data_IF_570858190987
#
_entry.id   IF_570858190987
#
_cell.length_a   1.000
_cell.length_b   1.000
_cell.length_c   1.000
_cell.angle_alpha   90.00
_cell.angle_beta   90.00
_cell.angle_gamma   90.00
#
_symmetry.space_group_name_H-M   'P 1'
#
loop_
_entity.id
_entity.type
_entity.pdbx_description
1 polymer ?
#
# COMPACT_ATOMS: atom_id res chain seq x y z
N UNK A 1 -17.90 22.35 -4.52
CA UNK A 1 -18.00 21.43 -3.51
C UNK A 1 -17.82 22.61 -2.29
N UNK A 2 -16.62 22.87 -1.86
CA UNK A 2 -16.06 24.13 -1.18
C UNK A 2 -16.28 25.11 -1.89
N UNK A 3 -16.01 25.40 -3.24
CA UNK A 3 -16.63 26.49 -3.93
C UNK A 3 -18.29 27.11 -3.57
N UNK A 4 -18.89 25.71 -3.88
CA UNK A 4 -20.45 26.20 -3.24
C UNK A 4 -20.75 26.58 -1.77
N UNK A 5 -20.08 26.03 -0.73
CA UNK A 5 -20.11 26.33 0.38
C UNK A 5 -19.27 28.02 0.75
N UNK A 6 -18.13 28.28 -0.25
CA UNK A 6 -17.60 29.37 -0.14
C UNK A 6 -18.57 30.93 -0.77
N UNK A 7 -19.43 30.18 -1.56
CA UNK A 7 -20.18 31.65 -1.95
C UNK A 7 -21.43 31.52 -0.99
N UNK A 8 -21.93 30.37 -0.78
CA UNK A 8 -23.34 30.30 0.25
C UNK A 8 -23.08 31.11 1.61
N UNK A 9 -21.98 30.77 2.28
CA UNK A 9 -21.27 31.31 3.04
C UNK A 9 -20.99 33.00 2.84
N UNK A 10 -20.53 33.54 2.25
CA UNK A 10 -20.18 34.18 1.69
C UNK A 10 -18.51 34.78 2.57
N UNK A 11 -17.81 33.55 1.84
CA UNK A 11 -16.29 32.92 3.44
C UNK A 11 -15.57 33.79 1.99
N UNK A 12 -14.38 33.92 2.48
CA UNK A 12 -13.42 34.17 1.65
C UNK A 12 -12.25 33.01 1.11
N UNK A 13 -12.19 32.00 1.99
CA UNK A 13 -11.81 30.58 2.02
C UNK A 13 -12.81 29.24 2.56
N UNK A 14 -13.08 28.50 1.38
CA UNK A 14 -13.38 27.09 2.31
C UNK A 14 -12.27 26.12 2.32
N UNK A 15 -11.98 25.39 2.95
CA UNK A 15 -11.15 23.84 3.19
C UNK A 15 -11.48 22.88 4.16
N UNK A 16 -10.56 21.82 3.62
CA UNK A 16 -10.61 20.45 4.20
C UNK A 16 -8.90 20.42 5.31
N UNK A 17 -8.78 20.23 6.76
CA UNK A 17 -7.77 19.50 6.87
C UNK A 17 -7.82 18.10 7.36
N UNK A 18 -6.72 17.34 6.84
CA UNK A 18 -6.95 15.82 7.74
C UNK A 18 -5.79 15.97 8.93
N UNK A 19 -5.88 14.89 9.48
CA UNK A 19 -5.22 15.00 10.70
C UNK A 19 -5.02 13.45 11.17
N UNK A 20 -3.25 13.60 10.68
CA UNK A 20 -2.72 12.25 10.91
C UNK A 20 -1.35 12.10 12.23
N UNK A 21 -1.28 11.25 13.02
CA UNK A 21 0.22 11.04 13.66
C UNK A 21 0.45 12.64 14.23
N UNK A 22 -1.01 13.31 14.75
CA UNK A 22 -0.49 14.65 15.52
C UNK A 22 -0.17 15.57 14.57
N UNK A 23 -0.37 15.57 13.38
CA UNK A 23 -0.04 16.64 12.12
C UNK A 23 -1.14 16.89 11.77
N UNK A 24 -1.22 18.37 11.28
CA UNK A 24 -2.68 18.41 9.93
C UNK A 24 -2.01 19.15 8.80
N UNK A 25 -3.05 19.07 7.88
CA UNK A 25 -2.71 19.37 6.37
C UNK A 25 -4.21 19.96 5.74
N UNK A 26 -3.75 21.11 5.04
CA UNK A 26 -5.05 21.49 4.51
C UNK A 26 -4.83 20.69 2.93
N UNK A 27 -5.99 19.56 2.88
CA UNK A 27 -5.69 18.84 1.40
C UNK A 27 -6.62 19.65 0.33
N UNK A 28 -7.34 20.28 0.78
CA UNK A 28 -8.32 20.56 -0.35
C UNK A 28 -8.85 21.86 0.14
N UNK A 29 -8.96 23.23 -0.34
CA UNK A 29 -9.28 24.63 -0.42
C UNK A 29 -9.99 25.18 -1.75
N UNK A 30 -11.11 25.88 -1.33
CA UNK A 30 -11.13 26.93 -2.82
C UNK A 30 -11.20 28.70 -1.79
N UNK A 31 -10.74 29.33 -2.73
CA UNK A 31 -10.67 30.61 -2.59
C UNK A 31 -11.49 31.62 -3.62
N UNK A 32 -11.78 32.75 -2.48
CA UNK A 32 -12.29 33.49 -3.32
C UNK A 32 -12.08 34.42 -4.21
N UNK A 33 -12.17 35.27 -5.28
CA UNK A 33 -11.82 36.19 -6.35
C UNK A 33 -10.86 37.20 -5.24
N UNK A 34 -9.44 37.38 -5.30
CA UNK A 34 -8.59 37.71 -5.14
C UNK A 34 -8.20 37.42 -3.64
N UNK A 35 -8.36 36.67 -2.97
CA UNK A 35 -7.90 35.37 -1.71
C UNK A 35 -7.13 34.35 -2.31
N UNK A 36 -5.85 35.09 -1.54
CA UNK A 36 -4.64 34.17 -1.64
C UNK A 36 -4.62 32.59 -0.84
N UNK A 37 -4.38 31.49 -1.89
CA UNK A 37 -4.64 29.75 -1.40
C UNK A 37 -3.05 30.04 0.02
N UNK A 38 -3.74 28.99 0.94
CA UNK A 38 -3.16 29.27 2.18
C UNK A 38 -2.47 27.46 2.08
N UNK A 39 -2.82 26.63 1.13
CA UNK A 39 -2.67 25.24 0.93
C UNK A 39 -1.05 24.73 0.96
N UNK A 40 -0.20 25.85 0.25
CA UNK A 40 0.98 25.97 0.83
C UNK A 40 1.92 25.55 1.65
N UNK A 41 1.30 26.58 3.10
CA UNK A 41 1.53 27.21 3.98
C UNK A 41 1.15 25.65 5.19
N UNK A 42 0.08 25.75 4.89
CA UNK A 42 -0.84 24.79 5.64
C UNK A 42 -0.09 23.36 5.57
N UNK A 43 0.71 22.95 5.50
CA UNK A 43 1.34 21.53 4.93
C UNK A 43 1.89 20.94 6.89
N UNK A 44 1.76 19.76 7.39
CA UNK A 44 2.71 19.03 8.37
C UNK A 44 2.54 19.86 9.11
N UNK A 45 1.63 20.78 9.42
CA UNK A 45 1.93 21.71 10.83
C UNK A 45 1.36 21.01 12.11
N UNK A 46 1.48 21.53 13.36
CA UNK A 46 1.61 20.58 14.44
C UNK A 46 0.16 21.05 15.12
N UNK A 47 -0.27 19.92 15.48
CA UNK A 47 -2.17 19.87 16.13
C UNK A 47 -2.38 20.94 17.45
N UNK A 48 -1.10 20.81 18.32
CA UNK A 48 -0.97 21.97 18.90
C UNK A 48 -1.12 23.23 18.67
N UNK A 49 -1.46 24.18 17.47
CA UNK A 49 -1.50 25.41 16.89
C UNK A 49 -3.08 25.15 16.49
N UNK A 50 -3.68 23.92 17.76
CA UNK A 50 -5.44 24.48 17.39
C UNK A 50 -5.89 24.21 18.85
N UNK A 51 -4.71 24.48 19.77
CA UNK A 51 -5.31 24.46 21.22
C UNK A 51 -6.78 25.09 21.57
N UNK A 52 -6.52 26.39 20.79
CA UNK A 52 -8.18 27.17 20.88
C UNK A 52 -9.54 26.19 20.71
N UNK A 53 -9.33 25.16 19.59
CA UNK A 53 -10.47 24.66 19.49
C UNK A 53 -10.15 22.89 19.50
N UNK A 54 -9.07 22.60 19.89
CA UNK A 54 -8.56 21.02 20.21
C UNK A 54 -9.99 20.60 20.77
N UNK A 55 -9.94 20.57 22.27
CA UNK A 55 -11.39 20.03 22.77
C UNK A 55 -12.40 19.88 22.15
N UNK A 56 -12.92 20.80 21.32
CA UNK A 56 -14.29 20.72 20.83
C UNK A 56 -13.83 20.07 19.45
N UNK A 57 -13.18 19.74 18.39
CA UNK A 57 -12.80 18.98 17.92
C UNK A 57 -12.64 17.48 18.17
N UNK A 58 -12.04 17.12 19.31
CA UNK A 58 -12.11 15.49 19.59
C UNK A 58 -13.24 15.54 20.37
N UNK A 59 -14.29 16.52 20.97
CA UNK A 59 -15.46 16.02 21.09
C UNK A 59 -16.05 16.25 20.00
N UNK A 60 -16.31 16.11 18.69
CA UNK A 60 -17.17 15.86 17.63
C UNK A 60 -17.84 17.70 18.06
N UNK A 61 -17.56 18.46 18.33
CA UNK A 61 -18.54 19.89 18.14
C UNK A 61 -17.73 20.91 17.35
N UNK A 62 -18.96 21.54 16.53
CA UNK A 62 -18.53 22.70 16.08
C UNK A 62 -17.87 24.08 16.94
N UNK A 63 -16.77 24.57 16.23
CA UNK A 63 -15.68 25.90 16.52
C UNK A 63 -16.55 27.22 15.78
N UNK A 64 -16.56 28.30 16.30
CA UNK A 64 -16.92 29.78 15.90
C UNK A 64 -16.26 30.05 16.58
N UNK A 65 -15.57 30.96 15.76
CA UNK A 65 -14.29 32.33 16.21
C UNK A 65 -15.17 33.52 15.57
N UNK A 66 -15.60 34.38 16.06
CA UNK A 66 -16.78 35.30 14.91
C UNK A 66 -15.40 36.44 15.55
N UNK A 67 -14.41 36.67 16.40
CA UNK A 67 -13.69 37.28 16.40
C UNK A 67 -12.41 37.06 16.18
N UNK A 68 -11.09 36.59 15.41
CA UNK A 68 -10.06 36.67 15.84
C UNK A 68 -8.87 37.21 17.08
N UNK A 69 -8.95 38.38 16.96
CA UNK A 69 -8.49 39.50 17.98
C UNK A 69 -9.17 38.99 19.53
N UNK A 70 -10.06 38.06 20.12
CA UNK A 70 -10.38 37.73 21.09
C UNK A 70 -9.27 36.51 21.46
N UNK A 71 -8.65 35.90 20.93
CA UNK A 71 -7.68 35.11 21.21
C UNK A 71 -6.51 35.46 21.30
N UNK A 72 -6.00 36.58 21.02
CA UNK A 72 -4.64 36.75 21.06
C UNK A 72 -3.59 36.52 22.32
N UNK A 73 -5.04 37.20 23.51
CA UNK A 73 -3.90 37.03 24.64
C UNK A 73 -3.58 35.35 25.19
N UNK A 74 -4.67 34.66 24.77
CA UNK A 74 -4.80 33.53 25.49
C UNK A 74 -4.13 32.30 24.77
N UNK A 75 -4.18 32.67 23.30
CA UNK A 75 -3.76 31.67 22.44
C UNK A 75 -2.75 32.08 21.66
N UNK A 76 -1.47 33.11 21.69
CA UNK A 76 -0.68 33.89 20.74
C UNK A 76 -0.10 33.23 19.32
N UNK A 77 0.16 32.29 19.52
CA UNK A 77 0.54 31.23 18.73
C UNK A 77 -0.89 31.16 17.39
N UNK A 78 -1.50 30.44 18.04
CA UNK A 78 -2.53 29.99 16.74
C UNK A 78 -3.40 31.75 16.30
N UNK A 79 -3.25 32.63 16.72
CA UNK A 79 -3.79 33.97 16.64
C UNK A 79 -2.32 34.34 15.40
N UNK A 80 -1.82 34.29 15.81
CA UNK A 80 -0.16 34.72 14.75
C UNK A 80 -0.41 33.96 13.10
N UNK A 81 -1.06 32.13 13.38
CA UNK A 81 -0.74 31.87 11.80
C UNK A 81 -1.90 32.04 11.22
N UNK A 82 -3.47 32.81 12.05
CA UNK A 82 -4.48 33.26 11.59
C UNK A 82 -4.15 34.67 11.09
N UNK A 83 -3.90 35.58 11.61
CA UNK A 83 -4.05 36.85 11.70
C UNK A 83 -2.82 37.22 10.10
N UNK A 84 -1.67 36.20 10.28
CA UNK A 84 -1.33 36.36 8.69
C UNK A 84 -1.59 36.29 7.92
N UNK A 85 -2.55 35.12 7.82
CA UNK A 85 -3.34 34.52 6.57
C UNK A 85 -4.68 36.01 6.29
N UNK A 86 -4.74 37.02 7.16
CA UNK A 86 -6.30 37.91 7.26
C UNK A 86 -7.38 37.13 7.74
N UNK A 87 -7.37 36.54 8.55
CA UNK A 87 -8.25 35.41 9.15
C UNK A 87 -8.87 36.53 10.19
N UNK A 88 -10.32 37.11 10.36
CA UNK A 88 -10.90 37.89 11.27
C UNK A 88 -11.91 37.03 11.81
N UNK A 89 -12.22 36.03 11.17
CA UNK A 89 -13.36 34.75 11.86
C UNK A 89 -13.38 33.75 10.87
N UNK A 90 -13.59 32.68 11.64
CA UNK A 90 -13.69 31.23 11.56
C UNK A 90 -14.74 30.28 11.98
N UNK A 91 -15.22 29.81 11.02
CA UNK A 91 -16.15 28.49 11.73
C UNK A 91 -15.84 27.31 10.99
N UNK A 92 -15.47 26.15 12.26
CA UNK A 92 -15.13 24.32 11.72
C UNK A 92 -16.32 23.94 11.76
N UNK A 93 -16.24 22.58 11.27
CA UNK A 93 -17.13 21.27 11.46
C UNK A 93 -15.78 20.30 11.92
N UNK A 94 -16.18 19.60 12.60
CA UNK A 94 -14.91 18.52 12.48
C UNK A 94 -15.74 16.95 11.94
N UNK A 95 -14.36 16.27 10.91
CA UNK A 95 -15.08 15.07 10.05
C UNK A 95 -14.41 14.12 11.10
N UNK A 96 -15.34 13.69 11.63
CA UNK A 96 -15.55 12.17 12.56
C UNK A 96 -14.93 11.02 11.94
N UNK A 97 -14.45 10.38 12.14
CA UNK A 97 -14.36 8.35 11.67
C UNK A 97 -14.37 7.34 13.58
N UNK A 98 -15.09 6.49 12.93
CA UNK A 98 -15.15 5.83 14.11
C UNK A 98 -14.61 6.48 16.31
N UNK A 99 -15.89 7.59 16.10
CA UNK A 99 -15.72 8.69 17.80
C UNK A 99 -14.09 9.12 17.55
N UNK A 100 -13.42 9.45 16.72
CA UNK A 100 -12.56 10.42 16.10
C UNK A 100 -12.23 11.63 15.51
N UNK A 101 -11.95 12.14 15.83
CA UNK A 101 -11.57 13.36 14.46
C UNK A 101 -10.47 13.12 13.96
N UNK A 102 -10.77 12.50 12.29
CA UNK A 102 -9.71 12.38 11.41
C UNK A 102 -9.62 13.83 10.76
N UNK A 103 -9.95 14.92 10.97
CA UNK A 103 -10.14 16.24 10.23
C UNK A 103 -11.35 17.36 10.68
N UNK A 104 -11.08 18.38 10.05
CA UNK A 104 -12.54 19.52 9.74
C UNK A 104 -12.24 20.01 8.67
N UNK A 105 -13.62 20.13 8.20
CA UNK A 105 -13.88 21.23 7.39
C UNK A 105 -14.12 22.44 7.91
N UNK A 106 -13.74 23.70 7.03
CA UNK A 106 -13.92 25.15 7.88
C UNK A 106 -13.85 25.79 6.51
N UNK A 107 -14.64 27.47 7.02
CA UNK A 107 -14.81 28.41 6.31
C UNK A 107 -14.05 29.51 7.14
N UNK A 108 -13.31 30.53 6.21
CA UNK A 108 -12.67 31.53 6.74
C UNK A 108 -13.25 33.05 6.24
N UNK A 109 -13.50 34.00 6.88
CA UNK A 109 -14.48 35.09 7.04
C UNK A 109 -15.28 34.81 6.47
N UNK A 110 -16.39 33.97 6.97
CA UNK A 110 -17.89 34.00 5.95
C UNK A 110 -18.55 35.04 6.93
N UNK A 111 -20.02 35.14 6.35
CA UNK A 111 -21.33 36.88 6.67
C UNK A 111 -21.39 36.02 7.94
N UNK A 112 -21.01 37.18 8.88
CA UNK A 112 -21.76 36.74 10.44
C UNK A 112 -23.04 36.47 10.66
N UNK A 113 -24.38 36.46 9.84
CA UNK A 113 -25.14 35.32 10.15
C UNK A 113 -24.96 33.95 9.54
N UNK A 114 -23.84 33.92 9.17
CA UNK A 114 -23.72 32.44 8.92
C UNK A 114 -23.17 31.52 10.18
N UNK A 115 -22.06 32.76 10.98
CA UNK A 115 -21.49 32.11 12.39
C UNK A 115 -21.71 31.65 13.43
N UNK A 116 -23.16 30.76 13.09
CA UNK A 116 -23.63 30.02 13.84
C UNK A 116 -24.34 28.96 13.43
N UNK A 117 -24.77 28.93 11.83
CA UNK A 117 -25.59 27.92 11.03
C UNK A 117 -24.50 26.98 10.73
N UNK A 118 -24.51 26.23 11.29
CA UNK A 118 -23.30 24.75 10.93
C UNK A 118 -24.27 23.58 10.20
N UNK A 119 -25.73 23.79 9.79
CA UNK A 119 -25.78 22.83 9.44
C UNK A 119 -25.52 22.21 7.48
N UNK A 120 -24.88 23.39 7.18
CA UNK A 120 -24.51 22.76 5.71
C UNK A 120 -23.02 22.29 5.85
N UNK A 121 -22.12 23.08 7.43
CA UNK A 121 -20.48 22.47 7.70
C UNK A 121 -20.87 20.88 7.97
N UNK A 122 -21.35 20.72 8.91
CA UNK A 122 -22.15 19.21 9.52
C UNK A 122 -22.52 18.56 8.52
N UNK A 123 -23.36 19.05 7.31
CA UNK A 123 -23.94 18.32 6.34
C UNK A 123 -22.78 17.76 5.70
N UNK A 124 -22.01 18.68 5.08
CA UNK A 124 -20.64 17.83 4.57
C UNK A 124 -19.78 17.02 5.02
N UNK A 125 -19.48 17.50 6.48
CA UNK A 125 -18.63 17.17 7.49
C UNK A 125 -19.12 15.50 7.24
N UNK A 126 -20.29 15.43 7.67
CA UNK A 126 -20.96 13.88 7.79
C UNK A 126 -20.57 13.02 6.34
N UNK A 127 -21.24 14.22 4.81
CA UNK A 127 -20.99 13.42 3.67
C UNK A 127 -19.38 13.11 3.43
N UNK A 128 -18.69 13.66 3.75
CA UNK A 128 -16.80 13.15 3.98
C UNK A 128 -16.21 12.26 4.46
N UNK A 129 -16.90 12.18 6.00
CA UNK A 129 -16.77 11.12 6.66
C UNK A 129 -16.97 9.71 5.72
N UNK A 130 -18.23 9.66 5.74
CA UNK A 130 -18.78 8.60 4.85
C UNK A 130 -17.71 7.97 3.70
N UNK A 131 -17.61 9.54 2.57
CA UNK A 131 -16.48 9.29 1.50
C UNK A 131 -15.22 9.00 1.49
N UNK A 132 -14.50 9.41 2.79
CA UNK A 132 -13.29 9.05 3.20
C UNK A 132 -13.57 7.44 3.78
N UNK A 133 -14.37 7.28 4.91
CA UNK A 133 -14.46 5.77 5.31
C UNK A 133 -14.55 4.89 4.33
N UNK A 134 -15.66 4.82 3.02
CA UNK A 134 -15.43 3.98 1.81
C UNK A 134 -14.57 4.11 1.18
N UNK A 135 -13.47 4.82 1.35
CA UNK A 135 -12.34 4.88 0.65
C UNK A 135 -11.23 3.88 1.13
N UNK A 136 -11.04 4.46 2.71
CA UNK A 136 -10.08 3.19 3.05
C UNK A 136 -10.67 2.09 3.29
N UNK A 137 -11.77 1.78 3.05
CA UNK A 137 -12.28 0.23 3.17
C UNK A 137 -11.96 -0.25 1.57
N UNK A 138 -11.87 0.36 0.69
CA UNK A 138 -11.36 0.02 -0.44
C UNK A 138 -10.40 -0.33 -0.99
N UNK A 139 -9.71 0.35 -0.05
CA UNK A 139 -8.12 0.82 -0.58
C UNK A 139 -8.02 -0.92 0.55
N UNK A 140 -8.48 -0.79 1.90
CA UNK A 140 -8.00 -1.75 2.53
C UNK A 140 -8.32 -3.30 1.73
N UNK A 141 -9.59 -3.40 1.31
CA UNK A 141 -10.05 -4.58 0.26
C UNK A 141 -9.18 -4.97 -0.86
N UNK A 142 -8.72 -3.77 -1.34
CA UNK A 142 -7.63 -3.99 -2.34
C UNK A 142 -6.40 -3.99 -1.95
N UNK A 143 -6.34 -3.89 -0.87
CA UNK A 143 -5.02 -4.15 -0.19
C UNK A 143 -5.02 -5.65 0.31
N UNK A 144 -6.03 -6.23 1.02
CA UNK A 144 -6.30 -7.79 0.98
C UNK A 144 -6.30 -8.81 -0.43
N UNK A 145 -7.17 -8.00 -1.42
CA UNK A 145 -7.53 -8.79 -2.29
C UNK A 145 -6.07 -8.85 -3.12
N UNK A 146 -4.71 -8.21 -3.05
CA UNK A 146 -3.69 -8.53 -3.81
C UNK A 146 -2.19 -8.13 -3.58
N UNK A 147 -2.58 -8.21 -2.11
CA UNK A 147 -1.01 -8.53 -1.18
C UNK A 147 -1.14 -9.18 -0.34
N UNK A 148 0.46 -10.20 0.38
CA UNK A 148 0.46 -11.26 1.15
C UNK A 148 0.64 -10.03 2.05
N UNK A 149 -0.03 -10.35 3.32
CA UNK A 149 -0.02 -9.92 4.71
C UNK A 149 1.23 -10.32 5.32
N UNK A 150 1.89 -11.62 5.62
CA UNK A 150 2.97 -11.83 5.75
C UNK A 150 4.57 -10.72 5.32
N UNK A 151 3.93 -10.97 4.03
CA UNK A 151 5.69 -10.77 3.60
C UNK A 151 5.36 -9.29 2.95
N UNK A 152 4.17 -8.73 2.51
CA UNK A 152 4.14 -7.38 1.69
C UNK A 152 4.38 -7.65 0.45
N UNK A 153 4.64 -8.42 -0.31
CA UNK A 153 4.46 -8.68 -1.55
C UNK A 153 3.17 -9.12 -2.61
N UNK A 154 3.21 -8.81 -3.94
CA UNK A 154 1.84 -9.12 -4.20
C UNK A 154 1.39 -11.07 -3.66
N UNK A 155 -0.29 -10.99 -3.77
CA UNK A 155 -0.78 -12.53 -3.85
C UNK A 155 -0.44 -13.10 -5.11
N UNK A 156 -1.46 -14.58 -4.59
CA UNK A 156 -1.67 -15.42 -5.89
C UNK A 156 -2.90 -14.62 -6.77
N UNK A 157 -3.88 -13.55 -6.08
CA UNK A 157 -4.83 -13.55 -7.06
C UNK A 157 -4.06 -12.30 -7.97
N UNK A 158 -3.35 -11.33 -7.53
CA UNK A 158 -2.50 -10.85 -8.40
C UNK A 158 -1.72 -11.46 -9.11
N UNK A 159 -1.03 -11.96 -9.11
CA UNK A 159 -0.06 -13.45 -10.06
C UNK A 159 -1.30 -13.73 -10.98
N UNK A 160 -2.29 -13.86 -11.09
CA UNK A 160 -3.23 -14.65 -11.92
C UNK A 160 -4.10 -13.24 -13.28
N UNK A 161 -4.04 -12.36 -12.00
CA UNK A 161 -4.58 -11.20 -12.60
C UNK A 161 -3.30 -10.56 -14.16
N UNK A 162 -2.36 -10.27 -13.24
CA UNK A 162 -1.22 -9.70 -13.86
C UNK A 162 -0.78 -10.72 -15.68
N UNK A 163 -0.87 -12.48 -14.90
CA UNK A 163 -0.36 -13.28 -15.76
C UNK A 163 -1.59 -13.10 -17.13
N UNK A 164 -3.11 -12.64 -16.73
CA UNK A 164 -3.97 -12.86 -18.09
C UNK A 164 -3.32 -11.54 -18.69
N UNK A 165 -3.05 -10.33 -18.15
CA UNK A 165 -2.92 -9.15 -18.81
C UNK A 165 -1.46 -9.05 -19.29
N UNK A 166 -0.63 -9.87 -19.12
CA UNK A 166 0.48 -10.26 -19.51
C UNK A 166 0.67 -10.83 -20.94
N UNK A 167 0.26 -12.03 -21.25
CA UNK A 167 0.13 -12.82 -22.09
C UNK A 167 -0.45 -12.32 -23.79
N UNK A 168 0.05 -12.67 -24.56
CA UNK A 168 0.34 -12.00 -25.54
C UNK A 168 0.87 -10.57 -25.91
N UNK A 169 1.45 -9.89 -25.01
CA UNK A 169 2.00 -9.02 -25.02
C UNK A 169 3.30 -8.93 -26.00
N UNK A 170 3.82 -7.80 -26.41
CA UNK A 170 4.86 -7.40 -27.29
C UNK A 170 6.17 -6.94 -26.36
N UNK A 171 5.93 -7.53 -25.19
CA UNK A 171 7.24 -6.87 -24.14
C UNK A 171 8.27 -7.92 -23.54
N UNK A 172 9.20 -7.40 -23.73
CA UNK A 172 10.55 -8.50 -22.77
C UNK A 172 10.16 -9.26 -21.47
N UNK A 173 9.96 -10.34 -21.00
CA UNK A 173 10.31 -10.30 -19.70
C UNK A 173 11.22 -11.52 -19.18
N UNK A 174 11.50 -10.96 -17.84
CA UNK A 174 12.61 -11.66 -17.18
C UNK A 174 11.46 -12.59 -16.36
N UNK A 175 11.26 -13.81 -15.88
CA UNK A 175 10.36 -14.66 -14.85
C UNK A 175 11.42 -15.42 -14.02
N UNK A 176 11.26 -15.11 -12.58
CA UNK A 176 12.44 -15.88 -11.47
C UNK A 176 10.93 -16.75 -10.43
N UNK A 177 11.45 -17.99 -10.39
CA UNK A 177 10.80 -18.81 -9.63
C UNK A 177 11.61 -19.00 -8.46
N UNK A 178 10.82 -18.99 -7.40
CA UNK A 178 11.68 -19.41 -6.23
C UNK A 178 10.71 -20.20 -5.16
N UNK A 179 11.37 -21.34 -4.80
CA UNK A 179 11.10 -21.69 -3.34
C UNK A 179 12.14 -22.13 -2.43
N UNK A 180 11.51 -21.55 -1.49
CA UNK A 180 12.35 -21.73 -0.32
C UNK A 180 12.30 -23.21 0.45
N UNK A 181 14.05 -23.36 0.79
CA UNK A 181 13.87 -24.71 0.82
C UNK A 181 13.89 -25.30 2.10
N UNK A 182 13.26 -26.40 2.45
CA UNK A 182 13.16 -26.62 4.27
C UNK A 182 12.58 -26.27 4.97
N UNK A 183 11.23 -24.84 4.38
CA UNK A 183 10.59 -24.18 5.39
C UNK A 183 9.93 -24.91 6.37
N UNK A 184 9.34 -26.51 5.45
CA UNK A 184 8.71 -27.00 6.62
C UNK A 184 9.77 -28.04 8.19
N UNK A 185 10.82 -28.47 7.85
CA UNK A 185 11.66 -28.25 8.98
C UNK A 185 11.86 -27.38 9.79
N UNK A 186 11.92 -26.41 9.17
CA UNK A 186 12.26 -25.41 10.02
C UNK A 186 10.87 -25.28 11.14
N UNK A 187 9.99 -24.69 10.73
CA UNK A 187 8.39 -25.00 11.27
C UNK A 187 8.54 -26.18 12.34
N UNK A 188 8.64 -27.67 11.87
CA UNK A 188 8.99 -27.94 12.95
C UNK A 188 9.48 -28.35 14.25
N UNK A 189 11.19 -27.95 13.67
CA UNK A 189 12.00 -27.59 14.79
C UNK A 189 12.15 -26.33 15.76
N UNK A 190 11.78 -25.09 14.85
CA UNK A 190 11.77 -23.69 15.42
C UNK A 190 10.52 -22.88 15.02
N UNK A 191 9.26 -23.42 15.10
CA UNK A 191 7.82 -23.36 15.03
C UNK A 191 7.65 -22.30 13.87
N UNK A 192 6.27 -22.11 13.95
CA UNK A 192 6.04 -20.97 12.47
C UNK A 192 6.28 -19.62 12.99
N UNK A 193 6.51 -19.28 13.68
CA UNK A 193 7.21 -17.27 13.72
C UNK A 193 8.55 -17.66 13.40
N UNK A 194 9.44 -18.62 12.98
CA UNK A 194 10.70 -18.39 13.41
C UNK A 194 10.40 -18.78 11.20
N UNK A 195 9.42 -19.50 10.54
CA UNK A 195 9.17 -19.81 9.57
C UNK A 195 8.89 -18.34 9.04
N UNK A 196 7.65 -17.62 9.39
CA UNK A 196 7.69 -16.07 8.97
C UNK A 196 8.60 -15.60 8.70
N UNK A 197 9.85 -15.58 9.42
CA UNK A 197 10.83 -14.53 9.72
C UNK A 197 11.52 -15.30 8.28
N UNK A 198 11.60 -16.51 8.36
CA UNK A 198 12.82 -17.15 6.88
C UNK A 198 11.89 -16.63 5.58
N UNK A 199 10.36 -16.81 5.59
CA UNK A 199 9.47 -16.08 4.09
C UNK A 199 9.51 -14.49 3.95
N UNK A 200 9.67 -13.96 5.29
CA UNK A 200 9.91 -11.96 5.16
C UNK A 200 11.07 -12.07 4.50
N UNK A 201 12.31 -12.57 5.08
CA UNK A 201 13.57 -12.47 4.84
C UNK A 201 13.55 -12.69 3.08
N UNK A 202 13.33 -13.72 2.92
CA UNK A 202 13.36 -14.05 1.15
C UNK A 202 12.53 -13.28 0.26
N UNK A 203 11.52 -12.60 0.79
CA UNK A 203 10.58 -11.39 0.50
C UNK A 203 11.80 -10.30 0.02
N UNK A 204 11.96 -9.67 1.23
CA UNK A 204 12.97 -8.63 1.22
C UNK A 204 14.31 -8.78 0.54
N UNK A 205 15.11 -10.03 0.38
CA UNK A 205 15.98 -10.59 -0.77
C UNK A 205 15.56 -9.88 -2.07
N UNK A 206 14.22 -10.75 -2.66
CA UNK A 206 13.89 -10.39 -3.75
C UNK A 206 13.62 -8.79 -3.82
N UNK A 207 12.59 -8.16 -3.05
CA UNK A 207 12.80 -6.52 -3.22
C UNK A 207 13.96 -6.00 -3.51
N UNK A 208 14.97 -6.06 -2.47
CA UNK A 208 16.55 -5.47 -2.92
C UNK A 208 16.59 -5.82 -4.41
N UNK A 209 17.15 -7.11 -4.77
CA UNK A 209 17.54 -7.59 -6.15
C UNK A 209 16.46 -6.71 -7.21
N UNK A 210 15.39 -6.82 -7.51
CA UNK A 210 14.16 -6.85 -8.48
C UNK A 210 13.06 -5.36 -7.81
N UNK A 211 14.01 -4.35 -7.98
CA UNK A 211 13.05 -3.06 -6.79
C UNK A 211 11.81 -2.55 -7.86
N UNK A 212 12.32 -2.45 -9.16
CA UNK A 212 11.16 -1.99 -10.03
C UNK A 212 10.33 -3.50 -10.63
N UNK A 213 10.03 -5.00 -10.63
CA UNK A 213 9.61 -6.28 -10.66
C UNK A 213 8.32 -6.09 -10.13
N UNK A 214 7.60 -7.01 -10.04
CA UNK A 214 6.50 -7.32 -9.85
C UNK A 214 6.83 -8.78 -9.05
N UNK A 215 6.58 -8.44 -7.83
CA UNK A 215 7.32 -10.08 -7.29
C UNK A 215 5.78 -10.55 -6.20
N UNK A 216 5.76 -11.95 -6.22
CA UNK A 216 4.37 -12.45 -5.79
C UNK A 216 4.79 -13.79 -5.32
N UNK A 217 3.95 -13.79 -4.04
CA UNK A 217 3.81 -15.04 -3.29
C UNK A 217 2.53 -16.03 -3.53
N UNK A 218 2.82 -17.37 -4.28
CA UNK A 218 1.50 -17.61 -4.95
C UNK A 218 1.48 -19.02 -3.89
N UNK A 219 2.15 -19.66 -3.56
CA UNK A 219 2.23 -20.83 -2.65
C UNK A 219 2.79 -20.25 -1.44
N UNK A 220 3.23 -21.37 -0.51
CA UNK A 220 3.29 -21.42 1.27
C UNK A 220 4.87 -20.67 1.49
N UNK A 221 5.95 -21.91 0.46
CA UNK A 221 6.90 -21.70 0.55
C UNK A 221 7.20 -20.51 -0.93
N UNK A 222 6.43 -20.56 -2.31
CA UNK A 222 6.87 -20.42 -3.59
C UNK A 222 6.79 -18.82 -3.84
N UNK A 223 7.88 -18.23 -4.74
CA UNK A 223 7.57 -17.10 -5.06
C UNK A 223 8.09 -16.88 -6.33
N UNK A 224 7.08 -16.02 -6.87
CA UNK A 224 7.41 -15.50 -8.43
C UNK A 224 8.05 -13.83 -8.68
N UNK A 225 8.75 -13.82 -9.39
CA UNK A 225 9.00 -12.16 -9.72
C UNK A 225 8.62 -12.59 -11.25
N UNK A 226 7.66 -11.11 -11.87
CA UNK A 226 8.05 -10.99 -13.52
C UNK A 226 8.54 -9.73 -13.24
N UNK A 227 9.90 -9.30 -13.89
CA UNK A 227 10.56 -8.01 -14.37
C UNK A 227 10.36 -7.62 -16.04
N UNK A 228 9.44 -6.62 -16.11
CA UNK A 228 9.24 -6.22 -17.58
C UNK A 228 9.93 -5.23 -18.16
N UNK A 229 9.76 -5.55 -19.43
CA UNK A 229 10.68 -4.30 -20.46
C UNK A 229 12.38 -3.98 -19.77
N UNK A 230 12.54 -5.50 -19.43
CA UNK A 230 14.17 -5.53 -18.96
C UNK A 230 15.28 -6.18 -20.20
N UNK A 231 15.86 -6.12 -20.74
CA UNK A 231 17.06 -6.71 -21.19
C UNK A 231 17.56 -7.80 -21.08
N UNK A 232 17.73 -8.91 -21.72
CA UNK A 232 18.36 -10.25 -20.93
C UNK A 232 19.47 -10.36 -20.08
N UNK A 233 21.17 -9.85 -20.82
CA UNK A 233 21.52 -9.55 -19.66
C UNK A 233 22.17 -8.54 -18.37
N UNK A 234 20.71 -7.37 -18.53
CA UNK A 234 20.60 -7.31 -17.64
C UNK A 234 19.81 -7.78 -16.07
N UNK A 235 18.89 -8.86 -16.56
CA UNK A 235 18.24 -9.69 -15.68
C UNK A 235 18.68 -10.89 -15.72
N UNK A 236 20.26 -11.69 -16.33
CA UNK A 236 20.96 -12.45 -16.16
C UNK A 236 21.57 -11.95 -14.88
N UNK A 237 22.18 -10.53 -14.96
CA UNK A 237 22.75 -10.40 -13.72
C UNK A 237 22.04 -9.80 -12.61
N UNK A 238 20.67 -9.64 -12.41
CA UNK A 238 20.15 -9.44 -11.58
C UNK A 238 19.81 -10.75 -10.99
N UNK A 239 19.57 -12.02 -11.91
CA UNK A 239 19.67 -13.44 -10.84
C UNK A 239 20.79 -13.95 -10.46
N UNK A 240 22.14 -13.22 -10.96
CA UNK A 240 23.56 -13.97 -9.89
C UNK A 240 23.24 -13.30 -9.24
N UNK A 241 23.27 -11.90 -8.84
CA UNK A 241 22.97 -11.09 -7.99
C UNK A 241 22.11 -11.96 -6.37
N UNK A 242 20.82 -12.48 -7.33
CA UNK A 242 20.09 -13.06 -5.87
C UNK A 242 20.59 -13.85 -5.62
N UNK A 243 20.99 -15.07 -6.56
CA UNK A 243 21.79 -16.30 -6.06
C UNK A 243 22.78 -15.93 -5.42
N UNK A 244 23.76 -15.09 -5.17
CA UNK A 244 24.64 -14.50 -4.18
C UNK A 244 23.86 -14.61 -2.70
N UNK A 245 22.79 -13.27 -2.72
CA UNK A 245 22.01 -12.94 -1.83
C UNK A 245 21.78 -14.08 -1.12
N UNK A 246 20.91 -15.08 -1.58
CA UNK A 246 20.36 -16.53 -0.71
C UNK A 246 21.27 -17.50 -0.41
N UNK A 247 22.77 -17.34 -1.21
CA UNK A 247 23.74 -18.45 -0.33
C UNK A 247 24.32 -17.78 0.52
N UNK A 248 24.43 -16.48 0.89
CA UNK A 248 25.05 -15.55 1.92
C UNK A 248 24.11 -15.16 2.86
N UNK A 249 23.12 -15.43 2.77
CA UNK A 249 21.57 -15.78 3.64
C UNK A 249 21.77 -16.29 4.74
N UNK A 250 21.88 -16.14 6.02
CA UNK A 250 21.74 -17.12 6.95
C UNK A 250 20.66 -18.10 7.05
N UNK A 251 19.54 -17.21 6.93
CA UNK A 251 18.14 -18.03 7.16
C UNK A 251 17.09 -18.71 6.56
N UNK A 252 17.73 -17.77 5.52
CA UNK A 252 16.69 -18.17 3.92
C UNK A 252 17.66 -18.77 3.03
N UNK A 253 17.56 -19.92 2.22
CA UNK A 253 17.80 -20.74 1.47
C UNK A 253 16.83 -20.86 0.66
N UNK A 254 16.83 -20.61 -0.88
CA UNK A 254 15.85 -21.32 -2.06
C UNK A 254 16.32 -21.79 -3.12
N UNK A 255 15.82 -22.31 -3.53
CA UNK A 255 15.92 -23.06 -4.94
C UNK A 255 15.27 -21.82 -6.19
N UNK A 256 16.12 -21.53 -7.11
CA UNK A 256 15.69 -20.75 -8.45
C UNK A 256 15.29 -21.40 -9.72
N UNK A 257 14.78 -21.41 -10.18
CA UNK A 257 14.24 -21.31 -11.55
C UNK A 257 14.19 -19.69 -12.62
N UNK A 258 14.35 -19.48 -13.59
CA UNK A 258 14.64 -18.48 -14.20
C UNK A 258 14.44 -18.58 -15.28
N UNK A 259 13.80 -18.00 -16.84
CA UNK A 259 14.15 -17.29 -17.69
C UNK A 259 13.85 -16.08 -18.31
N UNK A 260 14.54 -15.87 -19.23
CA UNK A 260 14.08 -14.34 -19.99
C UNK A 260 13.39 -14.87 -21.53
N UNK A 261 12.56 -13.95 -21.70
CA UNK A 261 11.87 -14.14 -23.11
C UNK A 261 11.54 -12.52 -23.49
N UNK A 262 11.85 -12.37 -24.92
CA UNK A 262 11.42 -11.24 -25.38
C UNK A 262 10.21 -10.64 -25.98
N UNK A 263 9.38 -11.65 -25.60
CA UNK A 263 7.87 -11.52 -25.56
C UNK A 263 7.54 -12.29 -24.46
N UNK A 264 6.02 -11.63 -24.57
CA UNK A 264 5.17 -12.81 -23.63
C UNK A 264 4.13 -13.79 -24.20
N UNK A 265 4.56 -14.05 -25.21
CA UNK A 265 3.53 -15.39 -26.03
C UNK A 265 3.79 -16.33 -25.42
N UNK A 266 2.75 -17.06 -25.03
CA UNK A 266 2.89 -18.53 -24.64
C UNK A 266 3.43 -18.33 -23.23
N UNK A 267 3.23 -17.56 -22.11
CA UNK A 267 3.51 -17.36 -21.36
C UNK A 267 3.55 -18.09 -20.06
N UNK A 268 2.42 -19.05 -20.07
CA UNK A 268 2.40 -19.90 -19.33
C UNK A 268 3.07 -21.11 -19.50
N UNK A 269 3.65 -21.07 -20.47
CA UNK A 269 4.91 -22.49 -20.82
C UNK A 269 5.88 -21.84 -20.46
N UNK A 270 6.16 -20.75 -20.75
CA UNK A 270 7.69 -20.26 -19.72
C UNK A 270 7.72 -20.04 -18.90
N UNK A 271 6.45 -19.93 -17.45
CA UNK A 271 6.37 -20.26 -15.96
C UNK A 271 6.94 -21.84 -15.99
N UNK A 272 5.95 -22.58 -16.68
CA UNK A 272 5.90 -23.97 -16.28
C UNK A 272 8.32 -24.51 -16.59
N UNK A 273 8.81 -23.85 -17.58
CA UNK A 273 9.79 -23.85 -17.72
C UNK A 273 11.04 -23.48 -17.03
N UNK A 274 10.42 -22.22 -16.04
CA UNK A 274 11.58 -21.96 -14.88
C UNK A 274 10.95 -22.49 -13.52
N UNK A 275 9.82 -23.36 -13.99
CA UNK A 275 9.41 -23.75 -12.64
C UNK A 275 10.22 -25.42 -12.85
N UNK A 276 10.19 -25.68 -13.50
CA UNK A 276 11.38 -27.08 -14.13
C UNK A 276 12.70 -26.96 -13.42
N UNK A 277 13.31 -25.89 -13.77
CA UNK A 277 14.38 -25.05 -13.74
C UNK A 277 14.78 -25.29 -12.26
N UNK A 278 13.71 -24.47 -10.83
CA UNK A 278 13.51 -24.19 -10.13
C UNK A 278 13.68 -25.70 -9.40
N UNK A 279 13.01 -26.43 -9.80
CA UNK A 279 13.00 -27.92 -9.27
C UNK A 279 13.93 -28.72 -9.40
N UNK A 280 14.56 -28.95 -10.49
CA UNK A 280 16.10 -29.17 -11.08
C UNK A 280 16.97 -28.60 -9.89
N UNK A 281 16.89 -27.28 -9.56
CA UNK A 281 17.77 -26.59 -8.76
C UNK A 281 17.50 -27.09 -6.89
N UNK A 282 16.52 -27.15 -6.78
CA UNK A 282 15.86 -28.05 -5.63
C UNK A 282 16.30 -29.47 -5.08
N UNK A 283 16.31 -30.08 -6.17
CA UNK A 283 16.58 -31.56 -6.09
C UNK A 283 18.39 -31.77 -6.12
N UNK A 284 18.94 -30.63 -6.50
CA UNK A 284 20.35 -30.52 -6.49
C UNK A 284 20.83 -30.17 -4.91
N UNK A 285 20.14 -29.36 -4.33
CA UNK A 285 20.28 -28.92 -2.96
C UNK A 285 19.97 -30.11 -2.01
N UNK A 286 18.77 -30.59 -2.25
CA UNK A 286 18.81 -31.96 -1.18
C UNK A 286 19.61 -32.92 -1.52
N UNK A 287 19.90 -33.30 -2.70
CA UNK A 287 21.54 -34.13 -2.63
C UNK A 287 22.35 -33.87 -1.99
N UNK A 288 22.73 -32.69 -1.85
CA UNK A 288 23.79 -32.43 -1.23
C UNK A 288 23.44 -32.28 0.12
N UNK A 289 22.24 -32.20 0.76
CA UNK A 289 21.84 -32.18 2.05
C UNK A 289 20.99 -33.13 2.56
N UNK A 290 21.58 -34.50 2.26
CA UNK A 290 20.83 -35.54 2.72
C UNK A 290 19.97 -35.98 3.71
N UNK A 291 20.01 -35.12 5.57
CA UNK A 291 20.21 -35.41 6.40
C UNK A 291 18.64 -34.52 6.72
N UNK A 292 17.96 -33.89 5.45
CA UNK A 292 16.54 -33.28 5.43
C UNK A 292 15.48 -34.52 4.99
N UNK A 293 14.52 -34.14 6.10
CA UNK A 293 13.43 -35.58 5.72
C UNK A 293 13.04 -35.04 4.65
N UNK A 294 12.82 -34.36 3.87
CA UNK A 294 11.60 -34.22 2.42
C UNK A 294 12.97 -34.89 1.30
N UNK A 295 14.39 -35.54 1.79
CA UNK A 295 14.99 -36.48 0.88
C UNK A 295 13.97 -37.58 0.24
N UNK A 296 13.24 -38.05 1.29
CA UNK A 296 13.08 -39.12 1.30
C UNK A 296 11.98 -39.37 0.23
N UNK A 297 11.05 -38.10 0.33
CA UNK A 297 9.59 -37.87 -0.64
C UNK A 297 9.70 -37.72 -2.07
N UNK A 298 11.18 -37.32 -2.00
CA UNK A 298 11.48 -36.37 -3.72
C UNK A 298 11.79 -37.91 -4.84
N UNK A 299 11.82 -39.11 -4.04
CA UNK A 299 11.93 -40.51 -5.21
C UNK A 299 10.42 -40.73 -5.62
N UNK A 300 9.56 -40.20 -4.80
CA UNK A 300 7.88 -40.29 -5.21
C UNK A 300 7.45 -39.74 -5.85
N UNK A 301 8.46 -38.52 -6.51
CA UNK A 301 7.35 -36.59 -7.30
C UNK A 301 7.62 -36.77 -8.65
N UNK A 302 8.70 -37.86 -9.12
CA UNK A 302 8.32 -37.64 -10.59
C UNK A 302 6.94 -38.22 -11.29
N UNK A 303 5.76 -38.74 -10.34
CA UNK A 303 4.14 -38.84 -10.82
C UNK A 303 3.75 -38.10 -10.40
N UNK A 304 4.07 -36.79 -9.39
CA UNK A 304 3.44 -35.62 -9.16
C UNK A 304 3.46 -34.17 -9.65
N UNK A 305 4.96 -34.37 -10.82
CA UNK A 305 5.02 -33.27 -12.14
C UNK A 305 4.07 -33.32 -12.86
N UNK A 306 3.68 -34.27 -13.49
CA UNK A 306 2.81 -34.77 -14.26
C UNK A 306 1.38 -34.19 -14.04
N UNK A 307 1.15 -34.80 -12.60
CA UNK A 307 -0.04 -34.02 -11.95
C UNK A 307 -0.20 -32.44 -11.80
N UNK A 308 0.63 -32.16 -11.60
CA UNK A 308 0.96 -30.50 -11.57
C UNK A 308 0.96 -29.58 -12.67
N UNK A 309 1.51 -30.17 -14.01
CA UNK A 309 1.24 -29.49 -15.06
C UNK A 309 -0.10 -29.72 -15.40
N UNK A 310 -0.85 -30.81 -15.29
CA UNK A 310 -2.54 -31.44 -15.48
C UNK A 310 -3.24 -30.32 -14.62
N UNK A 311 -3.06 -30.08 -13.58
CA UNK A 311 -3.82 -29.32 -12.45
C UNK A 311 -3.63 -27.53 -12.62
N UNK A 312 -2.60 -27.15 -13.20
CA UNK A 312 -2.25 -25.67 -13.44
C UNK A 312 -3.38 -25.80 -14.99
N UNK A 313 -3.26 -26.37 -16.43
CA UNK A 313 -4.16 -26.73 -16.92
C UNK A 313 -5.73 -26.72 -17.49
N UNK A 314 -6.28 -27.85 -16.08
CA UNK A 314 -7.32 -27.98 -15.64
C UNK A 314 -7.93 -26.20 -14.60
N UNK A 315 -7.29 -25.69 -14.09
CA UNK A 315 -7.59 -24.22 -13.86
C UNK A 315 -7.33 -23.63 -14.74
N UNK A 316 -6.87 -23.60 -15.46
CA UNK A 316 -6.86 -22.67 -17.13
C UNK A 316 -8.50 -22.86 -17.75
N UNK A 317 -8.80 -24.33 -17.93
CA UNK A 317 -10.02 -24.60 -18.76
C UNK A 317 -11.24 -24.08 -18.02
N UNK A 318 -11.35 -24.47 -16.37
CA UNK A 318 -12.67 -24.21 -15.65
C UNK A 318 -12.59 -22.77 -15.84
N UNK A 319 -12.09 -21.98 -16.27
CA UNK A 319 -12.66 -20.14 -16.47
C UNK A 319 -12.89 -20.05 -17.61
N UNK A 320 -13.35 -20.58 -18.68
CA UNK A 320 -14.72 -19.88 -19.72
C UNK A 320 -15.76 -20.32 -19.12
#
# INVERSE_FOLDING_TARGET
LLKEIGEFMHAERAYVFELQDGRMSNTFEWCNEGVESSIAFCQNMDVSLLAVWKDFIEAGKNVSIPDVERIRTEFPETYEVLHVQNIRSIALSPIVQNNKSTGFIGVDNPALEYMQNFSMLETISYFMSVAMEKKNLNDRLLHYSYYDDLTGVYNRNRYLQDLKQLNGKAVSLGIVYMDINGLKDINDHLGHTYGDKVLSEGASILKKVFDTASIYRIGGDEFVVFLQAVEEQTFLQQVEILKQAIVGSANCKGAIGYIWTPTCQNLSDKITDADEYMYQDKMQYYRKNPNSNRYRCCNDTVLQLADRSILMRALEEQQF
#
